data_IF_565175902098
#
_entry.id   IF_565175902098
#
_cell.length_a   1.000
_cell.length_b   1.000
_cell.length_c   1.000
_cell.angle_alpha   90.00
_cell.angle_beta   90.00
_cell.angle_gamma   90.00
#
_symmetry.space_group_name_H-M   'P 1'
#
loop_
_entity.id
_entity.type
_entity.pdbx_description
1 polymer ?
#
# COMPACT_ATOMS: atom_id res chain seq x y z
N UNK A 1 -1.72 -7.42 4.70
CA UNK A 1 -2.43 -5.94 4.22
C UNK A 1 -1.75 -4.94 3.43
N UNK A 2 -0.68 -4.43 3.54
CA UNK A 2 0.74 -3.86 2.58
C UNK A 2 0.58 -4.71 1.54
N UNK A 3 1.38 -5.13 1.20
CA UNK A 3 1.45 -6.57 0.33
C UNK A 3 0.22 -6.97 -0.48
N UNK A 4 -0.55 -7.28 -0.04
CA UNK A 4 -2.13 -7.58 -0.65
C UNK A 4 -2.54 -6.18 -1.43
N UNK A 5 -2.66 -5.81 -0.49
CA UNK A 5 -2.51 -3.95 -2.06
C UNK A 5 -1.85 -3.93 -3.10
N UNK A 6 -0.71 -4.36 -2.59
CA UNK A 6 0.52 -4.12 -3.92
C UNK A 6 0.24 -4.83 -4.88
N UNK A 7 -0.04 -6.18 -3.91
CA UNK A 7 -0.27 -7.54 -5.06
C UNK A 7 -1.65 -7.16 -6.05
N UNK A 8 -2.43 -6.53 -5.51
CA UNK A 8 -3.76 -6.36 -6.61
C UNK A 8 -3.67 -5.02 -7.33
N UNK A 9 -2.78 -4.12 -7.14
CA UNK A 9 -2.80 -2.66 -7.81
C UNK A 9 -1.77 -2.84 -9.31
N UNK A 10 -0.30 -3.91 -8.95
CA UNK A 10 0.68 -3.96 -9.45
C UNK A 10 0.94 -5.37 -10.23
N UNK A 11 0.12 -5.86 -9.65
CA UNK A 11 0.21 -7.42 -10.34
C UNK A 11 -1.44 -7.96 -10.46
N UNK A 12 -2.18 -7.47 -11.00
CA UNK A 12 -3.44 -7.80 -10.85
C UNK A 12 -3.71 -8.75 -11.74
N UNK A 13 -2.98 -8.91 -13.01
CA UNK A 13 -3.25 -10.24 -13.80
C UNK A 13 -3.10 -11.96 -13.03
N UNK A 14 -2.39 -11.46 -11.91
CA UNK A 14 -2.14 -12.75 -11.26
C UNK A 14 -2.64 -13.08 -10.13
N UNK A 15 -3.49 -11.65 -9.67
CA UNK A 15 -3.99 -12.27 -8.65
C UNK A 15 -5.69 -11.25 -8.45
N UNK A 16 -6.50 -13.01 -8.29
CA UNK A 16 -8.02 -12.33 -8.57
C UNK A 16 -8.82 -11.88 -7.58
N UNK A 17 -8.08 -11.67 -5.84
CA UNK A 17 -8.60 -11.54 -4.99
C UNK A 17 -7.70 -11.20 -3.82
N UNK A 18 -7.96 -10.60 -3.16
CA UNK A 18 -7.02 -10.44 -1.78
C UNK A 18 -7.75 -9.77 -0.35
N UNK A 19 -7.43 -10.52 1.08
CA UNK A 19 -8.01 -9.52 2.32
C UNK A 19 -6.50 -8.38 2.26
N UNK A 20 -6.76 -7.52 2.88
CA UNK A 20 -5.63 -6.49 3.31
C UNK A 20 -6.35 -6.13 4.63
N UNK A 21 -5.91 -6.81 5.66
CA UNK A 21 -5.75 -6.59 7.25
C UNK A 21 -5.02 -5.46 7.69
N UNK A 22 -5.42 -4.75 8.25
CA UNK A 22 -4.62 -2.94 9.05
C UNK A 22 -3.63 -2.84 8.15
N UNK A 23 -3.68 -2.84 7.10
CA UNK A 23 -2.62 -2.39 5.67
C UNK A 23 -2.36 -0.94 5.84
N UNK A 24 -0.87 -1.02 5.78
CA UNK A 24 -0.40 0.45 5.74
C UNK A 24 -0.28 0.73 3.87
N UNK A 25 -1.81 1.98 4.21
CA UNK A 25 -1.67 2.47 2.29
C UNK A 25 -1.11 3.48 1.93
N UNK A 26 -0.29 4.36 3.12
CA UNK A 26 0.55 5.11 2.40
C UNK A 26 1.71 5.77 3.75
N UNK A 27 2.98 5.42 3.11
CA UNK A 27 4.07 5.35 4.41
C UNK A 27 4.26 6.80 5.11
N UNK A 28 3.69 7.54 3.99
CA UNK A 28 3.92 9.59 4.57
C UNK A 28 2.91 9.52 6.35
N UNK A 29 1.46 8.67 6.31
CA UNK A 29 0.69 8.37 7.36
C UNK A 29 1.36 7.20 8.12
N UNK A 30 2.40 6.61 8.34
CA UNK A 30 2.90 5.44 9.22
C UNK A 30 3.99 5.80 10.42
N UNK A 31 4.49 5.41 10.92
CA UNK A 31 5.14 5.79 11.86
C UNK A 31 6.68 6.14 11.30
N UNK A 32 7.00 7.45 11.90
CA UNK A 32 8.16 8.27 11.37
C UNK A 32 9.49 7.80 11.54
N UNK A 33 9.95 6.92 13.13
CA UNK A 33 10.80 6.49 13.05
C UNK A 33 11.35 4.94 12.34
N UNK A 34 10.01 4.29 12.31
CA UNK A 34 10.24 3.17 11.21
C UNK A 34 10.49 3.33 9.62
N UNK A 35 9.15 4.40 9.09
CA UNK A 35 9.48 4.36 8.18
C UNK A 35 10.68 4.93 7.51
N UNK A 36 11.31 6.19 8.23
CA UNK A 36 12.56 6.86 7.89
C UNK A 36 14.17 6.35 7.86
N UNK A 37 13.77 5.39 8.12
CA UNK A 37 14.81 4.26 8.38
C UNK A 37 15.35 3.14 7.38
N UNK A 38 14.04 3.11 6.67
CA UNK A 38 13.76 2.05 5.17
C UNK A 38 13.72 3.38 3.99
N UNK A 39 12.65 3.88 4.05
CA UNK A 39 12.75 5.07 2.72
C UNK A 39 13.32 6.51 2.71
N UNK A 40 13.94 6.87 3.83
CA UNK A 40 14.58 8.18 4.44
C UNK A 40 13.74 8.93 4.62
N UNK A 41 13.77 10.61 4.96
CA UNK A 41 12.83 11.80 4.99
C UNK A 41 11.83 11.50 4.46
N UNK A 42 10.78 12.19 4.07
CA UNK A 42 10.08 12.18 2.72
C UNK A 42 10.48 13.34 2.05
N UNK A 43 10.94 14.65 2.34
CA UNK A 43 11.60 15.96 1.98
C UNK A 43 13.00 15.32 1.14
N UNK A 44 13.54 14.67 1.42
CA UNK A 44 14.64 13.94 0.96
C UNK A 44 14.71 12.83 -0.24
N UNK A 45 13.46 11.99 -0.11
CA UNK A 45 13.26 11.01 -1.04
C UNK A 45 12.05 10.89 -1.15
N UNK A 46 11.22 11.84 -1.63
CA UNK A 46 9.82 11.81 -2.18
C UNK A 46 9.64 10.60 -2.91
N UNK A 47 10.28 9.96 -4.19
CA UNK A 47 10.03 9.02 -4.85
C UNK A 47 9.78 7.81 -4.02
N UNK A 48 10.59 7.84 -3.00
CA UNK A 48 10.66 6.23 -2.34
C UNK A 48 9.59 5.92 -1.68
N UNK A 49 8.47 6.93 -1.56
CA UNK A 49 7.47 7.19 -0.98
C UNK A 49 6.12 6.46 -1.41
N UNK A 50 6.38 7.65 -3.23
CA UNK A 50 5.49 7.28 -3.91
C UNK A 50 5.39 6.27 -4.75
N UNK A 51 6.62 5.45 -4.80
CA UNK A 51 6.67 4.16 -5.31
C UNK A 51 6.44 2.63 -4.57
N UNK A 52 6.71 3.22 -3.18
CA UNK A 52 6.03 2.29 -2.27
C UNK A 52 4.92 2.28 -1.62
N UNK A 53 3.97 3.02 -1.83
CA UNK A 53 2.78 3.07 -0.85
C UNK A 53 1.45 2.87 -1.93
N UNK A 54 0.93 1.76 -1.34
CA UNK A 54 -0.47 1.28 -2.26
C UNK A 54 -1.37 2.56 -2.98
N UNK A 55 -1.50 3.56 -1.94
CA UNK A 55 -2.77 4.83 -2.76
C UNK A 55 -2.19 5.23 -3.79
N UNK A 56 -0.98 5.22 -4.47
CA UNK A 56 -0.73 5.74 -5.43
C UNK A 56 -0.84 4.54 -6.91
N UNK A 57 -1.05 4.00 -6.58
CA UNK A 57 -1.71 2.21 -7.24
C UNK A 57 -2.77 2.27 -7.74
N UNK A 58 -4.07 2.67 -6.67
CA UNK A 58 -5.04 2.58 -6.06
C UNK A 58 -6.16 2.62 -7.58
N UNK A 59 -5.73 3.35 -8.40
CA UNK A 59 -6.26 3.43 -10.06
C UNK A 59 -6.23 2.07 -11.03
N UNK A 60 -5.31 1.29 -10.60
CA UNK A 60 -4.65 0.36 -11.25
C UNK A 60 -5.39 -0.99 -11.37
N UNK A 61 -6.10 -1.00 -10.13
CA UNK A 61 -7.16 -1.93 -9.32
C UNK A 61 -8.17 -2.68 -10.40
N UNK A 62 -8.01 -3.95 -11.32
CA UNK A 62 -8.79 -4.19 -12.12
C UNK A 62 -10.23 -4.44 -11.99
N UNK A 63 -11.05 -4.31 -12.86
CA UNK A 63 -12.75 -4.06 -12.40
C UNK A 63 -13.04 -5.37 -12.13
N UNK A 64 -12.70 -6.70 -12.20
CA UNK A 64 -12.47 -7.88 -12.34
C UNK A 64 -11.92 -8.71 -10.84
N UNK A 65 -11.09 -7.72 -10.25
CA UNK A 65 -10.71 -8.20 -8.81
C UNK A 65 -11.43 -7.67 -7.74
N UNK A 66 -10.88 -8.83 -6.69
CA UNK A 66 -12.20 -8.04 -5.38
C UNK A 66 -11.11 -7.99 -4.45
N UNK A 67 -11.19 -6.86 -3.47
CA UNK A 67 -10.46 -7.01 -2.06
C UNK A 67 -11.51 -6.64 -1.17
N UNK A 68 -11.46 -7.14 0.19
CA UNK A 68 -12.12 -7.49 1.46
C UNK A 68 -10.52 -6.78 2.18
N UNK A 69 -11.19 -5.37 2.80
CA UNK A 69 -10.13 -4.29 3.76
C UNK A 69 -11.04 -4.61 5.06
N UNK A 70 -10.12 -4.43 5.99
CA UNK A 70 -10.51 -5.23 7.53
C UNK A 70 -9.54 -4.20 8.38
N UNK A 71 -10.38 -3.75 9.17
CA UNK A 71 -9.31 -2.80 10.25
C UNK A 71 -10.00 -2.86 11.78
N UNK A 72 -9.20 -2.24 12.49
CA UNK A 72 -9.96 -2.46 13.75
C UNK A 72 -10.33 -0.92 13.88
N UNK A 73 -11.05 -1.09 14.84
CA UNK A 73 -11.29 0.08 15.40
C UNK A 73 -11.79 0.36 16.71
N UNK A 74 -11.34 1.67 17.18
CA UNK A 74 -10.77 1.74 18.71
C UNK A 74 -11.74 3.45 18.72
#
# INVERSE_FOLDING_TARGET
GFITLMALFTAGDTFKAGAALRSVTDWAHYNHGYTSRILNLPHDDEEAYERSSPIYFAEDMRPDQHLLMLHGMV
#
